data_IF_307199279886
#
_entry.id   IF_307199279886
#
_cell.length_a   1.000
_cell.length_b   1.000
_cell.length_c   1.000
_cell.angle_alpha   90.00
_cell.angle_beta   90.00
_cell.angle_gamma   90.00
#
_symmetry.space_group_name_H-M   'P 1'
#
loop_
_entity.id
_entity.type
_entity.pdbx_description
1 polymer ?
#
# COMPACT_ATOMS: atom_id res chain seq x y z
N UNK A 1 17.39 -31.42 41.63
CA UNK A 1 16.19 -30.98 41.42
C UNK A 1 15.03 -31.43 40.64
N UNK A 2 13.96 -32.74 41.96
CA UNK A 2 13.01 -33.27 41.66
C UNK A 2 11.14 -32.59 41.11
N UNK A 3 11.39 -32.90 39.97
CA UNK A 3 9.89 -32.83 38.99
C UNK A 3 8.75 -33.23 39.69
N UNK A 4 8.06 -32.11 40.10
CA UNK A 4 6.68 -32.42 40.92
C UNK A 4 5.43 -33.56 40.13
N UNK A 5 5.16 -34.79 40.83
CA UNK A 5 4.43 -36.22 40.29
C UNK A 5 3.21 -35.91 40.69
N UNK A 6 2.35 -35.00 39.43
CA UNK A 6 1.31 -34.71 39.15
C UNK A 6 0.32 -36.28 39.23
N UNK A 7 -0.56 -36.18 39.90
CA UNK A 7 -1.56 -37.56 40.05
C UNK A 7 -2.22 -37.54 38.51
N UNK A 8 -2.37 -38.83 38.46
CA UNK A 8 -2.99 -39.36 36.91
C UNK A 8 -3.94 -39.09 36.51
N UNK A 9 -4.97 -38.86 37.68
CA UNK A 9 -6.08 -38.66 37.02
C UNK A 9 -6.22 -36.83 36.24
N UNK A 10 -5.24 -36.19 36.94
CA UNK A 10 -5.12 -34.53 36.53
C UNK A 10 -4.49 -34.41 34.84
N UNK A 11 -3.75 -35.57 34.68
CA UNK A 11 -3.51 -35.89 33.37
C UNK A 11 -4.04 -36.52 32.59
N UNK A 12 -4.92 -37.31 32.59
CA UNK A 12 -6.52 -37.80 31.74
C UNK A 12 -7.49 -36.69 31.68
N UNK A 13 -7.70 -35.79 32.34
CA UNK A 13 -8.84 -34.91 32.08
C UNK A 13 -7.86 -33.75 31.21
N UNK A 14 -6.94 -33.68 31.31
CA UNK A 14 -5.92 -32.78 30.52
C UNK A 14 -6.11 -33.23 29.08
N UNK A 15 -5.58 -34.43 28.92
CA UNK A 15 -5.76 -35.30 27.42
C UNK A 15 -7.59 -35.45 26.93
N UNK A 16 -8.57 -35.84 27.98
CA UNK A 16 -10.00 -35.23 27.72
C UNK A 16 -10.05 -34.33 26.72
N UNK A 17 -9.83 -32.89 27.39
CA UNK A 17 -10.17 -31.67 27.12
C UNK A 17 -9.77 -31.17 25.79
N UNK A 18 -8.31 -31.52 25.53
CA UNK A 18 -7.56 -31.47 24.15
C UNK A 18 -8.36 -31.85 22.84
N UNK A 19 -8.97 -33.48 23.20
CA UNK A 19 -9.51 -34.28 22.58
C UNK A 19 -11.04 -33.73 22.03
N UNK A 20 -11.35 -33.29 22.61
CA UNK A 20 -12.88 -32.10 22.38
C UNK A 20 -12.77 -31.26 21.59
N UNK A 21 -11.53 -30.55 21.65
CA UNK A 21 -11.53 -29.27 20.32
C UNK A 21 -11.30 -29.73 19.19
N UNK A 22 -11.45 -31.39 19.06
CA UNK A 22 -10.80 -31.59 17.21
C UNK A 22 -12.00 -31.99 16.16
N UNK A 23 -13.34 -31.85 17.00
CA UNK A 23 -14.47 -32.63 15.75
C UNK A 23 -15.16 -31.37 15.38
N UNK A 24 -15.03 -29.80 15.50
CA UNK A 24 -15.45 -29.43 14.22
C UNK A 24 -16.34 -29.88 12.99
N UNK A 25 -17.67 -30.32 12.83
CA UNK A 25 -18.20 -31.04 11.67
C UNK A 25 -17.35 -30.52 10.30
N UNK A 26 -17.26 -30.33 9.29
CA UNK A 26 -16.63 -30.06 8.15
C UNK A 26 -17.10 -28.90 7.64
N UNK A 27 -17.34 -27.13 7.43
CA UNK A 27 -18.12 -26.81 6.67
C UNK A 27 -18.42 -27.22 5.52
N UNK A 28 -20.06 -27.43 5.33
CA UNK A 28 -20.47 -27.81 3.68
C UNK A 28 -21.44 -26.95 2.99
N UNK A 29 -21.51 -26.32 2.07
CA UNK A 29 -22.15 -25.62 1.36
C UNK A 29 -23.71 -25.81 1.40
N UNK A 30 -23.53 -27.24 0.90
CA UNK A 30 -24.46 -28.08 0.48
C UNK A 30 -25.87 -28.61 1.69
N UNK A 31 -25.60 -27.84 2.27
CA UNK A 31 -26.56 -28.01 4.17
C UNK A 31 -27.54 -26.70 3.96
N UNK A 32 -26.63 -25.46 3.21
CA UNK A 32 -27.76 -24.38 2.68
C UNK A 32 -28.37 -24.26 1.89
N UNK A 33 -30.40 -24.54 2.03
CA UNK A 33 -30.87 -24.29 0.95
C UNK A 33 -31.19 -22.91 0.23
N UNK A 34 -30.80 -21.96 1.13
CA UNK A 34 -31.20 -20.74 1.25
C UNK A 34 -30.57 -19.77 1.16
N UNK A 35 -30.36 -18.68 0.76
CA UNK A 35 -29.40 -17.41 0.93
C UNK A 35 -28.99 -16.79 2.05
N UNK A 36 -30.19 -16.04 2.55
CA UNK A 36 -30.21 -16.20 3.83
C UNK A 36 -29.89 -17.00 5.14
N UNK A 37 -30.12 -18.57 4.68
CA UNK A 37 -29.22 -19.51 5.77
C UNK A 37 -27.51 -19.49 5.75
N UNK A 38 -27.34 -19.45 4.01
CA UNK A 38 -25.97 -19.10 3.39
C UNK A 38 -25.05 -17.85 4.04
N UNK A 39 -25.67 -16.98 3.90
CA UNK A 39 -25.58 -15.65 4.66
C UNK A 39 -25.31 -15.94 5.93
N UNK A 40 -26.32 -15.80 6.84
CA UNK A 40 -26.17 -16.23 8.38
C UNK A 40 -25.13 -17.16 8.84
N UNK A 41 -24.69 -18.54 7.74
CA UNK A 41 -23.66 -18.85 8.08
C UNK A 41 -22.31 -18.70 8.10
N UNK A 42 -21.95 -17.94 6.63
CA UNK A 42 -21.10 -17.32 6.49
C UNK A 42 -20.82 -16.02 7.37
N UNK A 43 -21.79 -15.18 8.24
CA UNK A 43 -20.86 -14.19 8.64
C UNK A 43 -20.98 -14.91 10.24
N UNK A 44 -21.61 -16.42 10.95
CA UNK A 44 -20.88 -16.90 11.89
C UNK A 44 -19.42 -17.27 11.49
N UNK A 45 -19.19 -18.12 10.34
CA UNK A 45 -17.43 -18.10 9.96
C UNK A 45 -16.71 -17.13 10.40
N UNK A 46 -17.51 -16.02 9.59
CA UNK A 46 -16.49 -14.95 9.49
C UNK A 46 -15.98 -13.93 11.09
N UNK A 47 -17.47 -13.99 11.90
CA UNK A 47 -17.19 -13.74 13.16
C UNK A 47 -16.11 -14.65 13.89
N UNK A 48 -16.48 -16.24 13.55
CA UNK A 48 -15.21 -16.92 14.82
C UNK A 48 -13.90 -16.97 13.72
N UNK A 49 -14.04 -15.77 12.53
CA UNK A 49 -12.29 -16.03 11.62
C UNK A 49 -11.89 -17.75 11.31
N UNK A 50 -12.77 -18.10 10.95
CA UNK A 50 -12.68 -19.09 9.89
C UNK A 50 -13.06 -18.57 8.39
N UNK A 51 -11.87 -17.73 8.04
CA UNK A 51 -11.46 -17.58 6.92
C UNK A 51 -12.30 -18.44 5.43
N UNK A 52 -11.72 -19.53 5.67
CA UNK A 52 -11.48 -20.14 4.44
C UNK A 52 -13.38 -20.69 4.21
N UNK A 53 -14.03 -21.13 5.52
CA UNK A 53 -15.51 -20.91 5.25
C UNK A 53 -15.69 -20.29 4.67
N UNK A 54 -16.11 -18.80 5.39
CA UNK A 54 -16.09 -17.74 4.98
C UNK A 54 -16.26 -17.18 3.85
N UNK A 55 -15.17 -17.65 2.97
CA UNK A 55 -14.59 -17.17 1.62
C UNK A 55 -15.44 -18.14 0.76
N UNK A 56 -15.72 -19.57 0.89
CA UNK A 56 -16.27 -20.32 0.21
C UNK A 56 -17.93 -20.18 0.53
N UNK A 57 -18.29 -19.46 1.46
CA UNK A 57 -19.54 -18.98 1.38
C UNK A 57 -20.09 -17.78 1.02
N UNK A 58 -19.08 -16.17 0.93
CA UNK A 58 -19.05 -15.32 0.20
C UNK A 58 -19.40 -15.44 -0.97
N UNK A 59 -18.20 -16.29 -1.39
CA UNK A 59 -18.00 -16.74 -2.87
C UNK A 59 -19.56 -17.07 -3.52
N UNK A 60 -20.07 -18.17 -2.98
CA UNK A 60 -21.49 -18.81 -3.16
C UNK A 60 -22.50 -17.54 -3.38
N UNK A 61 -22.10 -16.92 -2.39
CA UNK A 61 -23.31 -15.76 -2.13
C UNK A 61 -23.25 -14.94 -3.29
N UNK A 62 -22.18 -14.42 -3.84
CA UNK A 62 -21.83 -13.23 -4.79
C UNK A 62 -22.13 -13.85 -6.55
N UNK A 63 -22.25 -15.51 -6.60
CA UNK A 63 -22.91 -15.98 -7.70
C UNK A 63 -24.24 -16.39 -7.16
N UNK A 64 -24.98 -16.34 -6.43
CA UNK A 64 -26.25 -17.11 -6.04
C UNK A 64 -27.65 -15.49 -5.97
N UNK A 65 -26.95 -14.72 -5.48
CA UNK A 65 -27.53 -13.27 -5.50
C UNK A 65 -28.21 -12.71 -6.56
N UNK A 66 -29.55 -12.27 -6.52
CA UNK A 66 -29.51 -11.28 -7.91
C UNK A 66 -29.01 -9.97 -7.71
N UNK A 67 -28.75 -9.34 -9.08
CA UNK A 67 -27.94 -8.66 -9.22
C UNK A 67 -28.49 -7.49 -8.66
N UNK A 68 -29.80 -7.24 -7.88
CA UNK A 68 -30.44 -6.44 -7.05
C UNK A 68 -30.62 -6.70 -5.89
N UNK A 69 -29.95 -7.29 -5.48
CA UNK A 69 -29.91 -7.96 -3.75
C UNK A 69 -29.46 -7.06 -3.16
N UNK A 70 -30.16 -6.41 -2.12
CA UNK A 70 -29.34 -5.35 -1.21
C UNK A 70 -28.16 -5.77 -0.27
N UNK A 71 -27.87 -7.35 -0.37
CA UNK A 71 -26.76 -8.15 0.50
C UNK A 71 -25.86 -8.52 -0.17
N UNK A 72 -25.97 -8.01 -2.00
CA UNK A 72 -24.92 -8.11 -2.77
C UNK A 72 -23.49 -7.47 -2.10
N UNK A 73 -23.59 -6.05 -2.46
CA UNK A 73 -22.98 -5.25 -2.00
C UNK A 73 -21.97 -5.48 -0.94
N UNK A 74 -22.37 -6.45 0.36
CA UNK A 74 -22.44 -6.64 1.50
C UNK A 74 -21.66 -8.03 1.62
N UNK A 75 -22.36 -8.80 0.24
CA UNK A 75 -21.30 -10.23 0.28
C UNK A 75 -20.09 -9.94 -0.48
N UNK A 76 -19.95 -8.47 -1.06
CA UNK A 76 -18.44 -8.76 -1.95
C UNK A 76 -17.36 -8.21 -1.11
N UNK A 77 -17.82 -7.49 0.06
CA UNK A 77 -17.09 -6.44 0.88
C UNK A 77 -17.09 -7.77 2.18
N UNK A 78 -18.03 -8.38 2.79
CA UNK A 78 -17.29 -9.70 3.37
C UNK A 78 -16.33 -10.41 2.51
N UNK A 79 -16.51 -10.93 1.20
CA UNK A 79 -15.40 -11.81 0.80
C UNK A 79 -13.91 -11.06 0.57
N UNK A 80 -14.30 -9.71 0.41
CA UNK A 80 -12.79 -9.50 0.17
C UNK A 80 -12.07 -9.45 1.35
N UNK A 81 -12.55 -8.64 2.12
CA UNK A 81 -12.20 -8.64 4.06
C UNK A 81 -11.67 -10.22 4.52
N UNK A 82 -12.63 -11.13 3.98
CA UNK A 82 -12.23 -12.41 4.53
C UNK A 82 -10.39 -12.85 3.44
N UNK A 83 -10.61 -12.18 2.38
CA UNK A 83 -8.89 -12.74 1.53
C UNK A 83 -7.97 -11.46 2.36
N UNK A 84 -8.12 -10.41 2.26
CA UNK A 84 -7.88 -9.42 3.34
C UNK A 84 -6.78 -10.40 4.62
N UNK A 85 -7.95 -11.06 5.53
CA UNK A 85 -7.55 -11.25 6.76
C UNK A 85 -6.52 -12.74 6.58
N UNK A 86 -6.70 -12.93 5.54
CA UNK A 86 -5.74 -14.39 5.05
C UNK A 86 -4.64 -13.84 4.43
N UNK A 87 -4.34 -12.11 4.39
CA UNK A 87 -3.29 -11.91 3.60
C UNK A 87 -3.22 -12.21 2.47
N UNK A 88 -4.40 -12.74 2.03
CA UNK A 88 -4.22 -12.58 0.67
C UNK A 88 -4.83 -11.15 -0.45
N UNK A 89 -3.53 -10.49 -0.13
CA UNK A 89 -3.48 -9.03 -0.25
C UNK A 89 -4.27 -8.70 -2.03
N UNK A 90 -3.35 -9.42 -2.73
CA UNK A 90 -4.11 -9.42 -4.31
C UNK A 90 -5.61 -9.55 -4.47
N UNK A 91 -5.69 -10.95 -3.73
CA UNK A 91 -7.55 -11.27 -4.12
C UNK A 91 -8.19 -10.05 -3.17
N UNK A 92 -8.04 -9.61 -1.96
CA UNK A 92 -8.70 -8.71 -1.09
C UNK A 92 -8.80 -7.60 -2.34
N UNK A 93 -7.51 -6.73 -2.78
CA UNK A 93 -7.81 -6.36 -4.40
C UNK A 93 -8.73 -5.49 -4.95
N UNK A 94 -8.35 -7.03 -5.97
CA UNK A 94 -10.15 -7.72 -6.65
C UNK A 94 -11.37 -7.45 -6.27
N UNK A 95 -11.39 -8.34 -5.25
CA UNK A 95 -12.24 -8.28 -4.66
C UNK A 95 -13.38 -6.96 -3.75
N UNK A 96 -12.38 -5.89 -3.49
CA UNK A 96 -12.69 -4.93 -3.43
C UNK A 96 -12.66 -3.29 -4.92
N UNK A 97 -12.37 -3.71 -5.76
CA UNK A 97 -12.44 -3.08 -7.04
C UNK A 97 -13.51 -3.65 -7.50
N UNK A 98 -14.15 -5.21 -7.65
CA UNK A 98 -15.20 -5.69 -8.03
C UNK A 98 -16.58 -5.23 -7.31
N UNK A 99 -16.35 -5.08 -6.44
CA UNK A 99 -17.24 -4.15 -5.37
C UNK A 99 -17.70 -2.88 -6.27
N UNK A 100 -16.84 -1.72 -6.14
CA UNK A 100 -16.77 -0.60 -6.40
C UNK A 100 -17.21 -0.51 -7.91
N UNK A 101 -16.76 -1.29 -9.02
CA UNK A 101 -16.95 -1.58 -10.45
C UNK A 101 -18.21 -1.78 -10.40
N UNK A 102 -18.64 -2.84 -9.75
CA UNK A 102 -20.12 -3.22 -9.85
C UNK A 102 -21.28 -2.90 -9.27
N UNK A 103 -21.32 -1.76 -7.95
CA UNK A 103 -22.15 -1.06 -7.37
C UNK A 103 -21.30 0.98 -6.67
N UNK A 104 -21.01 1.63 -7.86
CA UNK A 104 -20.28 2.83 -7.52
C UNK A 104 -21.29 3.61 -6.54
N UNK A 105 -22.67 3.27 -6.72
CA UNK A 105 -23.40 4.50 -6.10
C UNK A 105 -23.56 3.74 -4.52
N UNK A 106 -23.50 2.62 -4.29
CA UNK A 106 -23.40 1.86 -3.35
C UNK A 106 -22.55 3.25 -1.53
N UNK A 107 -23.18 2.95 -0.46
CA UNK A 107 -22.42 3.59 0.46
C UNK A 107 -21.76 2.86 0.84
N UNK A 108 -20.93 1.80 0.26
CA UNK A 108 -19.69 0.79 0.77
C UNK A 108 -18.51 1.17 -0.66
N UNK A 109 -19.43 1.65 -1.54
CA UNK A 109 -18.02 2.06 -2.74
C UNK A 109 -16.62 3.10 -2.31
N UNK A 110 -17.01 3.74 -1.52
CA UNK A 110 -15.69 4.79 -1.25
C UNK A 110 -14.78 4.09 -0.18
N UNK A 111 -15.20 3.09 0.70
CA UNK A 111 -14.86 2.46 1.43
C UNK A 111 -13.79 1.40 0.69
N UNK A 112 -15.02 0.56 -0.44
CA UNK A 112 -14.17 -0.15 -1.32
C UNK A 112 -13.09 0.03 -2.11
N UNK A 113 -13.07 1.58 -2.32
CA UNK A 113 -12.13 1.73 -3.61
C UNK A 113 -10.92 2.08 -2.25
N UNK A 114 -10.92 2.69 -0.81
CA UNK A 114 -9.87 3.05 -0.12
C UNK A 114 -9.41 1.81 0.58
N UNK A 115 -10.21 0.74 0.64
CA UNK A 115 -9.29 -0.48 0.93
C UNK A 115 -8.72 -1.22 -0.25
N UNK A 116 -8.94 -1.19 -1.73
CA UNK A 116 -8.75 -1.52 -2.77
C UNK A 116 -7.19 -0.87 -2.89
N UNK A 117 -7.02 0.28 -2.48
CA UNK A 117 -5.83 1.10 -2.62
C UNK A 117 -4.87 0.64 -1.29
N UNK A 118 -5.20 0.37 -0.32
CA UNK A 118 -4.76 -0.58 0.47
C UNK A 118 -3.67 -1.77 0.79
N UNK A 119 -4.49 -2.56 0.18
CA UNK A 119 -4.37 -4.01 -0.17
C UNK A 119 -3.19 -3.74 -1.27
N UNK A 120 -3.02 -3.54 -2.56
CA UNK A 120 -1.77 -3.00 -3.42
C UNK A 120 -1.34 -2.41 -2.46
N UNK A 121 -1.40 -1.44 -1.49
CA UNK A 121 0.14 -0.98 -1.51
C UNK A 121 0.66 -1.83 -0.43
N UNK A 122 -0.29 -3.09 0.60
CA UNK A 122 0.59 -3.87 1.49
C UNK A 122 1.29 -4.88 0.50
N UNK A 123 1.27 -5.02 -0.70
CA UNK A 123 2.02 -5.54 -1.63
C UNK A 123 3.51 -5.06 -1.78
N UNK A 124 3.65 -3.85 -1.62
CA UNK A 124 4.74 -2.84 -1.90
C UNK A 124 5.91 -3.07 -0.58
N UNK A 125 6.94 -4.23 -0.42
CA UNK A 125 7.54 -4.67 0.49
C UNK A 125 8.91 -3.93 0.80
N UNK A 126 9.07 -3.69 -0.52
CA UNK A 126 10.84 -2.99 -0.24
C UNK A 126 10.86 -1.83 -2.06
N UNK A 127 11.27 -0.90 -1.94
CA UNK A 127 11.42 0.10 -3.04
C UNK A 127 11.82 -0.57 -3.91
N UNK A 128 13.36 -1.10 -3.52
CA UNK A 128 14.68 -1.93 -4.81
C UNK A 128 13.54 -3.18 -5.11
N UNK A 129 12.72 -3.81 -5.38
CA UNK A 129 11.72 -4.15 -6.00
C UNK A 129 10.62 -3.84 -7.24
N UNK A 130 9.41 -4.82 -7.67
CA UNK A 130 8.77 -4.39 -8.07
C UNK A 130 7.71 -3.09 -7.64
N UNK A 131 7.47 -2.06 -8.66
CA UNK A 131 7.11 -0.98 -8.42
C UNK A 131 5.28 -1.05 -8.33
N UNK A 132 4.77 -1.84 -9.78
CA UNK A 132 3.50 -2.33 -10.35
C UNK A 132 2.69 -2.05 -9.65
N UNK A 133 2.38 -2.67 -8.11
CA UNK A 133 1.19 -2.59 -7.39
C UNK A 133 1.19 -1.02 -6.54
N UNK A 134 2.43 -0.60 -6.28
CA UNK A 134 2.77 0.46 -6.07
C UNK A 134 2.55 1.69 -6.58
N UNK A 135 2.50 1.30 -8.19
CA UNK A 135 1.98 2.20 -9.16
C UNK A 135 0.37 2.22 -9.48
N UNK A 136 -0.01 0.83 -9.02
CA UNK A 136 -1.58 0.65 -8.77
C UNK A 136 -2.33 1.36 -7.77
N UNK A 137 -1.70 1.13 -6.82
CA UNK A 137 -1.88 1.66 -5.42
C UNK A 137 -2.51 3.11 -5.38
N UNK A 138 -1.20 3.94 -5.93
CA UNK A 138 -1.20 5.69 -6.19
C UNK A 138 -2.26 5.60 -7.14
N UNK A 139 -2.43 5.42 -7.90
CA UNK A 139 -3.43 5.33 -8.81
C UNK A 139 -4.87 5.41 -8.79
N UNK A 140 -5.46 3.57 -7.57
CA UNK A 140 -6.36 4.07 -7.13
C UNK A 140 -6.52 4.88 -6.20
N UNK A 141 -5.86 5.44 -5.05
CA UNK A 141 -5.91 6.34 -4.21
C UNK A 141 -6.41 7.99 -4.74
N UNK A 142 -5.96 8.34 -6.08
CA UNK A 142 -5.90 9.07 -6.89
C UNK A 142 -7.62 9.51 -7.57
N UNK A 143 -8.03 8.20 -7.90
CA UNK A 143 -9.24 7.73 -8.64
C UNK A 143 -10.52 8.03 -7.40
N UNK A 144 -9.65 7.67 -6.26
CA UNK A 144 -11.13 7.73 -5.20
C UNK A 144 -11.17 8.91 -5.05
N UNK A 145 -9.74 9.97 -4.84
CA UNK A 145 -10.04 11.49 -4.64
C UNK A 145 -11.11 12.20 -5.66
N UNK A 146 -10.51 11.47 -6.47
CA UNK A 146 -11.63 12.00 -7.89
C UNK A 146 -13.08 12.01 -7.61
N UNK A 147 -13.32 10.90 -7.45
CA UNK A 147 -14.85 10.23 -7.77
C UNK A 147 -15.05 10.49 -6.71
N UNK A 148 -14.99 10.60 -5.63
CA UNK A 148 -15.43 10.65 -3.80
C UNK A 148 -14.77 12.10 -3.19
N UNK A 149 -14.67 13.16 -3.79
CA UNK A 149 -13.96 13.96 -3.34
C UNK A 149 -14.75 14.61 -1.49
N UNK A 150 -16.29 14.27 -1.37
CA UNK A 150 -17.12 14.89 -0.63
C UNK A 150 -16.79 13.48 0.61
N UNK A 151 -16.32 12.01 0.45
CA UNK A 151 -15.91 11.14 1.13
C UNK A 151 -15.15 11.34 2.41
N UNK A 152 -15.63 11.10 3.58
CA UNK A 152 -15.01 11.68 4.97
C UNK A 152 -13.52 10.90 5.21
N UNK A 153 -13.72 10.03 4.05
CA UNK A 153 -12.43 8.80 3.56
C UNK A 153 -11.58 9.31 2.83
N UNK A 154 -11.76 10.81 2.30
CA UNK A 154 -10.69 11.52 1.07
C UNK A 154 -9.26 11.44 2.17
N UNK A 155 -9.04 12.12 3.31
CA UNK A 155 -7.75 12.53 4.34
C UNK A 155 -7.07 11.26 4.26
N UNK A 156 -7.51 10.28 4.41
CA UNK A 156 -7.01 8.70 4.61
C UNK A 156 -6.18 8.20 3.34
N UNK A 157 -7.31 8.52 1.59
CA UNK A 157 -6.25 8.72 0.71
C UNK A 157 -5.68 8.97 0.02
N UNK A 158 -5.95 10.69 0.78
CA UNK A 158 -4.84 12.14 0.27
C UNK A 158 -3.43 11.11 1.07
N UNK A 159 -3.27 10.48 2.42
CA UNK A 159 -2.34 10.46 2.94
C UNK A 159 -1.94 9.13 2.55
N UNK A 160 -2.68 7.67 2.49
CA UNK A 160 -1.89 6.89 1.11
C UNK A 160 -1.71 7.41 -0.13
N UNK A 161 -1.97 8.13 -0.82
CA UNK A 161 -1.07 8.32 -2.19
C UNK A 161 -0.03 9.06 -1.80
N UNK A 162 0.32 9.65 -0.78
CA UNK A 162 1.69 10.49 -0.19
C UNK A 162 2.81 9.78 0.12
N UNK A 163 2.16 8.89 1.04
CA UNK A 163 3.12 7.40 1.80
C UNK A 163 3.25 6.49 0.32
N UNK A 164 2.39 6.51 -0.97
CA UNK A 164 2.96 5.90 -1.95
C UNK A 164 3.72 6.11 -3.12
N UNK A 165 3.94 7.81 -3.23
CA UNK A 165 4.94 9.15 -3.56
C UNK A 165 6.39 8.76 -2.87
N UNK A 166 6.17 9.03 -2.17
CA UNK A 166 7.34 8.64 -0.75
C UNK A 166 8.15 7.15 -1.09
N UNK A 167 6.84 6.41 -1.47
CA UNK A 167 8.10 4.78 -1.50
C UNK A 167 8.65 4.28 -2.85
N UNK A 168 7.56 5.60 -4.14
CA UNK A 168 8.27 5.46 -5.46
C UNK A 168 9.29 5.98 -5.51
N UNK A 169 9.23 7.27 -5.18
CA UNK A 169 10.96 8.08 -4.55
C UNK A 169 11.73 7.30 -4.37
N UNK A 170 11.69 6.83 -3.18
CA UNK A 170 12.56 5.92 -2.57
C UNK A 170 13.35 4.72 -3.86
N UNK A 171 12.39 3.97 -4.07
CA UNK A 171 12.83 3.16 -5.14
C UNK A 171 13.50 3.66 -6.54
N UNK A 172 13.37 4.96 -6.88
CA UNK A 172 14.04 5.60 -8.48
C UNK A 172 15.21 6.03 -7.63
N UNK A 173 15.53 6.28 -6.29
CA UNK A 173 16.50 7.30 -5.83
C UNK A 173 17.39 6.22 -5.67
N UNK A 174 16.79 4.96 -5.01
CA UNK A 174 17.71 3.63 -5.22
C UNK A 174 18.63 3.57 -6.29
N UNK A 175 17.82 3.35 -6.92
CA UNK A 175 18.34 2.98 -8.84
C UNK A 175 19.37 3.86 -8.72
N UNK A 176 19.13 5.17 -8.70
CA UNK A 176 20.58 6.32 -9.30
C UNK A 176 21.59 6.12 -7.89
N UNK A 177 21.48 5.56 -6.82
CA UNK A 177 22.41 5.30 -5.94
C UNK A 177 22.72 4.33 -5.97
N UNK A 178 22.04 2.93 -6.78
CA UNK A 178 22.70 1.80 -7.24
C UNK A 178 23.99 2.06 -8.38
N UNK A 179 23.29 3.12 -9.60
CA UNK A 179 24.80 3.66 -10.60
C UNK A 179 25.52 3.99 -10.27
N UNK A 180 25.30 5.45 -9.21
CA UNK A 180 26.24 5.42 -8.37
C UNK A 180 27.30 4.84 -8.57
N UNK A 181 27.57 3.73 -7.30
CA UNK A 181 28.43 2.57 -6.70
C UNK A 181 28.55 1.16 -8.52
N UNK A 182 27.63 1.58 -9.38
CA UNK A 182 28.53 1.40 -10.65
C UNK A 182 29.13 1.94 -11.43
N UNK A 183 29.49 3.36 -11.12
CA UNK A 183 30.28 4.14 -11.64
C UNK A 183 29.62 4.60 -13.51
N UNK A 184 28.41 3.89 -13.17
CA UNK A 184 27.53 4.74 -14.43
C UNK A 184 26.74 5.81 -14.42
N UNK A 185 27.24 6.94 -14.40
CA UNK A 185 26.86 8.44 -13.94
C UNK A 185 25.76 8.94 -14.45
N UNK A 186 25.83 8.47 -16.34
CA UNK A 186 24.98 9.11 -17.42
C UNK A 186 23.82 8.51 -16.52
N UNK A 187 23.56 6.88 -16.59
CA UNK A 187 22.68 6.53 -15.61
C UNK A 187 21.69 7.01 -14.31
N UNK A 188 23.15 7.11 -13.49
CA UNK A 188 22.28 7.77 -11.92
C UNK A 188 21.75 9.26 -12.17
N UNK A 189 22.28 10.05 -13.49
CA UNK A 189 21.98 11.35 -13.48
C UNK A 189 20.00 11.17 -14.18
N UNK A 190 20.19 10.54 -14.57
CA UNK A 190 18.61 10.00 -15.13
C UNK A 190 17.66 9.66 -14.32
N UNK A 191 18.11 8.38 -13.66
CA UNK A 191 17.06 8.38 -12.68
C UNK A 191 16.84 9.38 -11.19
N UNK A 192 18.25 10.36 -10.91
CA UNK A 192 17.82 11.58 -9.98
C UNK A 192 17.01 12.15 -10.72
N UNK A 193 17.39 12.70 -12.11
CA UNK A 193 16.28 13.56 -12.66
C UNK A 193 14.75 13.07 -12.74
N UNK A 194 14.61 11.70 -13.21
CA UNK A 194 13.17 11.19 -12.44
C UNK A 194 12.63 11.14 -11.46
N UNK A 195 13.45 11.18 -10.44
CA UNK A 195 12.78 11.34 -9.31
C UNK A 195 12.26 13.01 -8.82
N UNK A 196 12.95 14.09 -9.29
CA UNK A 196 12.81 14.96 -8.98
C UNK A 196 11.66 15.88 -9.67
N UNK A 197 11.90 14.95 -10.87
CA UNK A 197 10.25 15.28 -12.10
C UNK A 197 9.43 14.85 -12.06
N UNK A 198 9.37 13.35 -11.59
CA UNK A 198 8.10 12.73 -10.97
C UNK A 198 7.53 12.79 -9.44
N UNK A 199 8.07 12.98 -8.59
CA UNK A 199 8.14 12.79 -7.41
C UNK A 199 8.67 14.59 -6.65
N UNK A 200 8.39 15.51 -6.96
CA UNK A 200 8.88 16.73 -6.63
C UNK A 200 8.66 17.46 -4.98
N UNK A 201 7.35 16.75 -4.45
CA UNK A 201 7.42 17.08 -3.07
C UNK A 201 7.49 15.98 -2.40
N UNK A 202 8.93 15.36 -2.54
CA UNK A 202 8.81 13.97 -1.65
C UNK A 202 10.57 14.63 -0.96
N UNK A 203 10.87 14.14 -0.11
CA UNK A 203 12.35 13.89 0.71
C UNK A 203 13.33 13.54 -0.33
N UNK A 204 13.22 12.67 -0.94
CA UNK A 204 14.11 12.18 -2.25
C UNK A 204 14.02 12.59 -3.47
N UNK A 205 13.20 13.95 -3.76
CA UNK A 205 13.47 14.71 -4.44
C UNK A 205 14.95 15.82 -3.90
N UNK A 206 14.58 16.10 -3.11
CA UNK A 206 16.08 17.22 -2.12
C UNK A 206 17.06 16.26 -2.52
N UNK A 207 16.96 15.18 -2.00
CA UNK A 207 18.12 13.88 -1.59
C UNK A 207 18.74 14.21 -3.53
N UNK A 208 17.90 13.64 -4.20
CA UNK A 208 18.25 13.65 -5.62
C UNK A 208 19.05 14.75 -6.40
N UNK A 209 18.58 16.19 -5.88
CA UNK A 209 19.40 17.30 -6.58
C UNK A 209 20.63 17.30 -5.81
N UNK A 210 20.76 16.40 -4.38
CA UNK A 210 22.17 16.93 -3.93
C UNK A 210 22.99 15.79 -4.63
N UNK A 211 22.79 14.93 -4.96
CA UNK A 211 23.51 13.56 -5.09
C UNK A 211 23.54 13.92 -6.55
N UNK A 212 22.72 14.58 -7.76
CA UNK A 212 22.79 15.21 -9.20
C UNK A 212 24.06 16.08 -8.81
N UNK A 213 24.33 17.25 -8.04
CA UNK A 213 25.47 17.92 -7.78
C UNK A 213 26.61 17.59 -7.95
N UNK A 214 26.62 16.07 -7.08
CA UNK A 214 28.08 15.25 -6.74
C UNK A 214 28.15 15.19 -7.73
N UNK A 215 27.17 13.56 -8.58
CA UNK A 215 27.75 13.54 -10.08
C UNK A 215 27.97 14.06 -10.64
N UNK A 216 27.81 15.67 -10.98
CA UNK A 216 27.52 16.20 -12.38
C UNK A 216 29.77 16.60 -11.75
N UNK A 217 30.18 16.90 -10.60
CA UNK A 217 31.30 17.27 -10.23
C UNK A 217 31.75 15.83 -10.53
N UNK A 218 31.84 14.98 -10.24
CA UNK A 218 32.46 13.90 -10.36
C UNK A 218 32.88 13.49 -11.99
N UNK A 219 32.29 13.86 -12.71
CA UNK A 219 32.45 14.03 -14.44
C UNK A 219 32.95 15.18 -15.08
N UNK A 220 32.63 16.30 -14.50
CA UNK A 220 33.37 17.73 -14.49
C UNK A 220 32.28 18.47 -15.55
N UNK A 221 30.93 18.16 -15.15
CA UNK A 221 29.55 18.76 -15.60
C UNK A 221 29.58 19.78 -14.83
N UNK A 222 30.55 21.03 -14.91
CA UNK A 222 30.38 22.20 -13.67
C UNK A 222 29.44 23.05 -13.88
N UNK A 223 28.89 23.20 -15.17
CA UNK A 223 27.67 24.03 -15.15
C UNK A 223 26.43 23.73 -14.61
N UNK A 224 25.98 22.12 -15.42
CA UNK A 224 25.10 21.40 -14.79
C UNK A 224 25.02 21.49 -12.85
N UNK A 225 25.99 21.10 -12.75
CA UNK A 225 26.23 21.41 -10.85
C UNK A 225 25.98 22.60 -10.77
N UNK A 226 26.10 23.69 -11.29
CA UNK A 226 26.11 25.03 -10.73
C UNK A 226 24.44 25.35 -10.59
N UNK A 227 23.70 24.63 -12.10
CA UNK A 227 22.45 24.74 -11.92
C UNK A 227 21.55 23.99 -11.04
N UNK A 228 21.87 22.87 -10.75
CA UNK A 228 21.29 22.72 -10.03
C UNK A 228 21.64 23.04 -8.18
N UNK A 229 22.79 23.20 -7.87
CA UNK A 229 22.89 24.43 -6.42
C UNK A 229 21.88 25.52 -6.45
N UNK A 230 21.91 26.16 -7.67
CA UNK A 230 20.98 26.98 -7.88
C UNK A 230 19.57 27.02 -7.50
N UNK A 231 19.03 25.79 -8.14
CA UNK A 231 17.87 25.58 -7.91
C UNK A 231 17.69 25.04 -6.26
N UNK A 232 18.58 24.18 -5.43
CA UNK A 232 18.09 23.99 -4.58
C UNK A 232 18.67 25.12 -3.65
N UNK A 233 19.37 26.08 -3.48
CA UNK A 233 18.91 26.99 -2.86
C UNK A 233 17.69 28.12 -3.01
N UNK A 234 17.42 28.24 -4.38
CA UNK A 234 15.55 28.53 -4.35
C UNK A 234 14.65 27.49 -3.50
N UNK A 235 14.88 25.81 -4.00
CA UNK A 235 14.02 25.36 -3.04
C UNK A 235 14.20 24.87 -1.34
N UNK A 236 14.90 24.99 -1.01
CA UNK A 236 15.76 24.96 0.50
C UNK A 236 16.55 25.71 0.41
N UNK A 237 16.06 27.36 0.94
CA UNK A 237 16.51 27.90 1.68
C UNK A 237 17.11 27.95 3.07
N UNK A 238 18.52 27.94 3.62
CA UNK A 238 19.22 28.09 4.83
C UNK A 238 19.17 26.60 4.85
N UNK A 239 19.41 25.80 4.53
CA UNK A 239 19.40 24.55 4.11
C UNK A 239 20.92 24.01 4.31
N UNK A 240 21.40 23.31 5.62
CA UNK A 240 22.78 23.11 6.04
C UNK A 240 23.74 22.07 5.27
N UNK A 241 22.83 20.76 4.19
CA UNK A 241 23.35 20.09 3.41
C UNK A 241 23.69 20.86 2.79
N UNK A 242 22.43 21.63 1.75
CA UNK A 242 22.89 22.17 0.58
C UNK A 242 24.00 23.10 0.46
N UNK A 243 24.05 23.57 1.95
CA UNK A 243 25.60 24.87 1.92
C UNK A 243 26.75 24.18 2.04
N UNK A 244 27.02 22.86 2.29
CA UNK A 244 27.80 22.16 2.74
C UNK A 244 28.48 21.27 1.44
N UNK A 245 27.20 21.14 0.57
CA UNK A 245 27.48 20.25 -0.91
C UNK A 245 27.45 21.68 -1.86
N UNK A 246 26.67 22.55 -2.17
CA UNK A 246 27.16 23.45 -2.73
C UNK A 246 28.00 24.53 -2.49
N UNK A 247 28.34 25.07 -1.33
CA UNK A 247 29.50 25.78 -0.73
C UNK A 247 28.32 27.14 -0.29
N UNK A 248 28.93 28.53 -0.04
CA UNK A 248 27.87 29.14 0.21
C UNK A 248 26.95 30.04 -1.24
N UNK A 249 25.87 30.52 -0.73
CA UNK A 249 25.09 30.76 -1.99
C UNK A 249 25.60 32.18 -2.44
N UNK A 250 25.14 31.64 -4.01
CA UNK A 250 25.93 33.30 -5.05
C UNK A 250 25.01 34.63 -4.31
N UNK A 251 26.17 35.78 -4.69
CA UNK A 251 25.48 36.83 -4.00
C UNK A 251 24.53 37.18 -4.82
N UNK A 252 23.59 37.78 -4.09
CA UNK A 252 21.51 38.27 -4.61
C UNK A 252 22.48 38.87 -5.76
N UNK A 253 21.82 38.48 -7.07
CA UNK A 253 21.78 39.41 -8.33
C UNK A 253 21.29 40.34 -8.12
N UNK A 254 21.55 41.60 -7.72
CA UNK A 254 20.82 43.12 -7.68
C UNK A 254 20.10 43.10 -8.79
N UNK A 255 18.87 43.04 -9.16
CA UNK A 255 18.09 43.30 -10.52
C UNK A 255 18.39 44.77 -10.74
N UNK A 256 18.83 44.77 -12.12
CA UNK A 256 19.45 46.19 -12.50
C UNK A 256 17.74 46.45 -12.75
N UNK A 257 17.57 48.18 -12.21
CA UNK A 257 16.40 48.95 -12.52
C UNK A 257 16.00 49.20 -13.74
N UNK A 258 15.11 48.22 -14.73
CA UNK A 258 15.15 48.51 -15.95
C UNK A 258 14.90 50.54 -16.52
#
# INVERSE_FOLDING_TARGET
MQLPSWPRSARNACVALLAIAACTPAFKLSKFKTNDALYAAAMREYQARHWDNAIQAFERLTLDLPARDTLLPRAYWLLATSHSRKEEHLLAAQGFARLNQTFPDDTLADDAMLAEANEYAKLCRKPALDAQYGHTALATYRSMLELYPDSPLAPKAQQGAQQMLEWLATKDYLTGVHYVRRKAPDSAILYFKDVIKNYPETAQARSAYLRLVEVYRSINYRDDARDACSTLYQKYPGDREVRSVCGPPPPATVAQPA
#
